data_IF_822702898062
#
_entry.id   IF_822702898062
#
_cell.length_a   1.000
_cell.length_b   1.000
_cell.length_c   1.000
_cell.angle_alpha   90.00
_cell.angle_beta   90.00
_cell.angle_gamma   90.00
#
_symmetry.space_group_name_H-M   'P 1'
#
loop_
_entity.id
_entity.type
_entity.pdbx_description
1 polymer ?
#
# COMPACT_ATOMS: atom_id res chain seq x y z
N UNK A 1 33.14 -13.51 8.37
CA UNK A 1 33.08 -12.20 7.28
C UNK A 1 31.83 -12.87 6.52
N UNK A 2 31.48 -13.41 5.76
CA UNK A 2 30.22 -14.07 5.17
C UNK A 2 29.15 -13.46 5.80
N UNK A 3 28.83 -14.55 7.05
CA UNK A 3 27.55 -14.59 7.67
C UNK A 3 27.04 -13.19 8.24
N UNK A 4 27.96 -12.44 8.69
CA UNK A 4 27.80 -11.07 9.50
C UNK A 4 27.24 -10.07 7.90
N UNK A 5 27.97 -10.26 7.05
CA UNK A 5 27.12 -9.61 5.76
C UNK A 5 25.63 -10.14 5.72
N UNK A 6 25.55 -11.02 5.56
CA UNK A 6 24.32 -11.64 5.53
C UNK A 6 22.53 -10.97 6.68
N UNK A 7 23.46 -10.97 7.90
CA UNK A 7 23.00 -10.68 8.79
C UNK A 7 22.23 -9.10 8.43
N UNK A 8 23.28 -8.35 8.90
CA UNK A 8 22.97 -7.11 8.13
C UNK A 8 21.96 -6.74 6.68
N UNK A 9 22.17 -7.41 5.62
CA UNK A 9 21.32 -7.34 4.62
C UNK A 9 19.87 -7.68 4.95
N UNK A 10 19.83 -8.99 5.71
CA UNK A 10 18.96 -9.36 6.34
C UNK A 10 17.85 -8.05 7.46
N UNK A 11 18.43 -7.74 8.02
CA UNK A 11 18.06 -6.28 9.18
C UNK A 11 17.89 -5.06 8.26
N UNK A 12 18.48 -4.72 6.91
CA UNK A 12 18.27 -3.55 6.48
C UNK A 12 16.87 -4.22 5.45
N UNK A 13 16.78 -5.43 5.31
CA UNK A 13 15.42 -5.66 4.37
C UNK A 13 14.13 -5.52 5.30
N UNK A 14 14.59 -5.72 6.21
CA UNK A 14 13.50 -5.56 7.32
C UNK A 14 12.69 -4.21 7.74
N UNK A 15 13.76 -3.59 7.84
CA UNK A 15 13.67 -1.87 8.03
C UNK A 15 13.58 -1.49 6.95
N UNK A 16 13.69 -1.48 5.53
CA UNK A 16 13.33 -0.98 4.67
C UNK A 16 12.09 -1.44 4.02
N UNK A 17 11.54 -2.88 4.62
CA UNK A 17 10.06 -3.04 4.55
C UNK A 17 8.91 -2.26 5.00
N UNK A 18 9.30 -2.41 6.30
CA UNK A 18 8.53 -1.38 7.22
C UNK A 18 8.72 0.32 6.14
N UNK A 19 9.44 0.83 6.51
CA UNK A 19 9.59 2.38 5.86
C UNK A 19 9.14 2.59 4.52
N UNK A 20 9.05 1.55 3.41
CA UNK A 20 8.68 1.71 2.36
C UNK A 20 7.40 1.51 2.01
N UNK A 21 7.05 0.51 2.96
CA UNK A 21 5.13 -0.38 2.96
C UNK A 21 4.78 1.47 3.67
N UNK A 22 5.37 1.88 5.08
CA UNK A 22 4.37 2.64 5.52
C UNK A 22 4.33 4.35 4.75
N UNK A 23 5.64 4.68 4.09
CA UNK A 23 5.78 5.97 3.37
C UNK A 23 4.53 5.85 1.99
N UNK A 24 4.59 4.23 1.78
CA UNK A 24 3.84 4.44 0.35
C UNK A 24 2.18 4.56 1.02
N UNK A 25 1.72 4.09 2.03
CA UNK A 25 0.48 4.90 2.48
C UNK A 25 -0.02 6.23 2.28
N UNK A 26 1.15 7.16 2.07
CA UNK A 26 0.84 8.65 2.01
C UNK A 26 0.40 9.09 0.60
N UNK A 27 0.68 8.05 -0.49
CA UNK A 27 -0.26 8.15 -2.06
C UNK A 27 -1.62 7.78 -2.21
N UNK A 28 -1.51 7.34 -0.94
CA UNK A 28 -3.59 7.41 -1.03
C UNK A 28 -3.78 8.74 0.27
N UNK A 29 -3.35 9.25 0.79
CA UNK A 29 -3.72 9.95 1.49
C UNK A 29 -3.22 11.85 1.50
N UNK A 30 -2.27 11.81 1.00
CA UNK A 30 -1.51 13.31 0.56
C UNK A 30 -2.08 13.52 -1.26
N UNK A 31 -3.01 14.70 -1.28
CA UNK A 31 -3.78 15.17 -2.59
C UNK A 31 -2.94 15.43 -3.64
N UNK A 32 -1.85 15.75 -3.29
CA UNK A 32 -1.03 15.94 -4.39
C UNK A 32 -0.33 14.46 -5.18
N UNK A 33 0.04 13.49 -4.75
CA UNK A 33 -0.40 12.38 -4.90
C UNK A 33 -1.49 11.27 -5.10
N UNK A 34 -2.45 11.84 -5.05
CA UNK A 34 -3.67 11.12 -4.90
C UNK A 34 -4.80 12.44 -4.97
N UNK A 35 -5.02 13.14 -6.15
CA UNK A 35 -5.81 14.15 -6.66
C UNK A 35 -7.67 14.04 -5.94
N UNK A 36 -7.90 12.83 -6.04
CA UNK A 36 -9.06 11.95 -5.69
C UNK A 36 -9.58 12.22 -4.34
N UNK A 37 -8.71 12.22 -3.26
CA UNK A 37 -9.61 12.47 -2.21
C UNK A 37 -9.99 14.06 -1.75
N UNK A 38 -10.64 14.49 -0.84
CA UNK A 38 -10.73 15.64 0.16
C UNK A 38 -9.61 15.75 0.59
N UNK A 39 -8.74 16.90 0.56
CA UNK A 39 -7.86 17.17 1.01
C UNK A 39 -8.26 17.51 3.12
N UNK A 40 -7.95 16.47 3.75
CA UNK A 40 -7.21 16.74 5.15
C UNK A 40 -6.58 17.22 5.76
N UNK A 41 -6.23 18.03 6.52
CA UNK A 41 -4.81 18.82 7.46
C UNK A 41 -4.20 17.91 7.82
N UNK A 42 -3.14 17.57 7.21
CA UNK A 42 -2.54 16.72 8.30
C UNK A 42 -1.59 17.65 9.48
N UNK A 43 -1.41 17.07 10.23
CA UNK A 43 -0.69 17.52 11.70
C UNK A 43 -0.36 16.47 12.17
N UNK A 44 1.10 17.40 12.99
CA UNK A 44 1.80 16.40 13.53
C UNK A 44 1.35 15.41 14.00
N UNK A 45 0.93 15.65 15.01
CA UNK A 45 -0.29 14.75 15.93
C UNK A 45 -0.96 13.43 15.45
N UNK A 46 -1.59 13.84 14.36
CA UNK A 46 -2.10 12.87 13.51
C UNK A 46 -1.70 12.31 12.04
N UNK A 47 -0.46 12.62 11.57
CA UNK A 47 1.29 11.66 10.82
C UNK A 47 1.83 11.00 11.70
N UNK A 48 1.99 11.07 13.07
CA UNK A 48 2.73 10.28 14.40
C UNK A 48 1.75 9.11 14.51
N UNK A 49 0.28 9.38 14.91
CA UNK A 49 -0.74 8.74 14.67
C UNK A 49 -0.86 7.84 13.44
N UNK A 50 -0.78 8.11 12.50
CA UNK A 50 -0.65 7.29 11.49
C UNK A 50 0.13 6.26 11.25
N UNK A 51 1.75 7.01 11.25
CA UNK A 51 2.82 6.37 11.35
C UNK A 51 3.02 5.04 12.33
N UNK A 52 2.33 5.46 13.54
CA UNK A 52 2.21 4.21 14.84
C UNK A 52 1.11 3.24 14.58
N UNK A 53 0.41 3.66 13.86
CA UNK A 53 -0.70 2.76 13.94
C UNK A 53 -0.54 1.62 12.33
N UNK A 54 0.46 2.57 11.18
CA UNK A 54 0.91 1.49 10.20
C UNK A 54 2.01 1.06 10.61
N UNK A 55 2.46 1.26 11.71
CA UNK A 55 3.33 0.48 11.94
C UNK A 55 3.15 -0.96 12.80
N UNK A 56 2.17 -0.94 13.51
CA UNK A 56 1.50 -1.62 15.04
C UNK A 56 1.06 -2.99 13.85
N UNK A 57 0.09 -2.31 13.04
CA UNK A 57 -0.58 -3.26 11.91
C UNK A 57 0.43 -4.07 11.57
N UNK A 58 1.61 -3.50 10.65
CA UNK A 58 2.30 -4.59 9.67
C UNK A 58 3.46 -5.18 10.85
N UNK A 59 3.60 -4.67 11.91
CA UNK A 59 4.51 -5.38 12.92
C UNK A 59 3.73 -6.18 13.65
N UNK A 60 2.47 -6.38 13.93
CA UNK A 60 1.52 -7.79 14.38
C UNK A 60 1.22 -8.71 13.26
N UNK A 61 0.96 -8.61 11.75
CA UNK A 61 0.79 -9.52 10.67
C UNK A 61 2.41 -9.76 10.91
N UNK A 62 3.43 -9.21 10.34
CA UNK A 62 4.51 -9.95 10.61
C UNK A 62 4.89 -10.77 11.95
N UNK A 63 4.66 -10.28 12.51
CA UNK A 63 5.07 -11.17 14.29
C UNK A 63 3.86 -12.61 13.89
N UNK A 64 3.04 -12.49 13.50
CA UNK A 64 2.49 -13.82 13.33
C UNK A 64 3.18 -14.94 12.18
N UNK A 65 2.91 -14.35 11.13
CA UNK A 65 3.72 -14.96 10.16
C UNK A 65 4.77 -15.64 10.08
N UNK A 66 5.96 -14.73 11.10
CA UNK A 66 6.95 -15.14 11.19
C UNK A 66 7.55 -15.89 12.41
N UNK A 67 6.17 -16.41 13.04
CA UNK A 67 6.00 -17.45 13.98
C UNK A 67 6.00 -18.85 13.25
N UNK A 68 5.12 -18.88 11.98
CA UNK A 68 5.19 -20.18 11.26
C UNK A 68 6.43 -20.13 10.23
N UNK A 69 7.08 -19.29 9.93
CA UNK A 69 7.95 -19.06 8.85
C UNK A 69 9.40 -18.80 9.43
N UNK A 70 10.03 -19.89 9.71
CA UNK A 70 11.39 -20.06 10.27
C UNK A 70 12.58 -19.60 9.58
N UNK A 71 12.92 -19.93 8.07
CA UNK A 71 13.74 -19.29 7.43
C UNK A 71 14.04 -17.99 7.09
N UNK A 72 15.40 -17.61 7.29
CA UNK A 72 15.47 -16.14 6.57
C UNK A 72 15.13 -15.64 5.14
N UNK A 73 15.47 -16.92 4.38
CA UNK A 73 14.80 -16.65 2.87
C UNK A 73 13.74 -16.63 3.06
N UNK A 74 12.75 -17.39 3.43
CA UNK A 74 11.63 -17.54 3.14
C UNK A 74 10.24 -16.51 3.50
N UNK A 75 11.07 -15.86 4.85
CA UNK A 75 10.86 -14.65 5.42
C UNK A 75 10.64 -13.40 4.32
N UNK A 76 11.87 -13.30 3.86
CA UNK A 76 12.08 -11.99 3.16
C UNK A 76 10.63 -12.39 1.79
N UNK A 77 10.94 -13.59 1.22
CA UNK A 77 10.01 -13.83 0.21
C UNK A 77 8.84 -13.91 0.49
N UNK A 78 8.24 -13.97 2.10
CA UNK A 78 6.83 -13.32 2.40
C UNK A 78 6.62 -11.76 2.44
N UNK A 79 7.29 -11.31 3.25
CA UNK A 79 7.61 -9.67 2.73
C UNK A 79 7.33 -8.91 1.76
N UNK A 80 8.05 -9.35 0.29
CA UNK A 80 8.37 -9.13 -0.51
C UNK A 80 7.02 -9.13 -1.35
N UNK A 81 6.48 -10.87 -1.35
CA UNK A 81 4.87 -10.70 -1.71
C UNK A 81 3.54 -10.12 -0.98
N UNK A 82 4.04 -9.71 0.19
CA UNK A 82 2.95 -9.05 0.94
C UNK A 82 3.26 -7.91 0.55
N UNK A 83 4.16 -7.43 0.50
CA UNK A 83 4.85 -5.92 0.08
C UNK A 83 3.85 -5.84 -1.69
N UNK A 84 4.02 -6.42 -2.40
CA UNK A 84 3.36 -6.52 -3.88
C UNK A 84 1.99 -6.73 -3.31
N UNK A 85 1.26 -7.18 -2.57
CA UNK A 85 -0.44 -7.48 -2.18
C UNK A 85 -0.74 -5.97 -1.56
N UNK A 86 0.21 -5.48 -0.91
CA UNK A 86 -0.13 -3.75 -0.06
C UNK A 86 -0.20 -3.06 -1.06
N UNK A 87 0.81 -3.29 -1.90
CA UNK A 87 1.10 -1.58 -3.01
C UNK A 87 -0.36 -1.88 -4.00
N UNK A 88 -0.34 -3.11 -4.90
CA UNK A 88 -1.90 -3.53 -5.37
C UNK A 88 -3.23 -3.21 -4.63
N UNK A 89 -3.26 -3.14 -3.54
CA UNK A 89 -4.59 -2.73 -2.19
C UNK A 89 -4.45 -1.43 -2.43
N UNK A 90 -3.21 -0.27 -2.69
CA UNK A 90 -2.99 0.86 -2.67
C UNK A 90 -3.34 1.35 -3.67
N UNK A 91 -3.08 0.84 -4.72
CA UNK A 91 -3.68 1.15 -6.05
C UNK A 91 -5.02 0.82 -6.24
N UNK A 92 -5.44 -0.03 -5.68
CA UNK A 92 -7.23 -0.25 -5.85
C UNK A 92 -7.97 0.74 -5.07
N UNK A 93 -6.94 0.80 -3.97
CA UNK A 93 -7.99 2.41 -2.80
C UNK A 93 -7.92 3.81 -3.67
N UNK A 94 -6.38 3.87 -4.43
CA UNK A 94 -6.44 5.17 -5.34
C UNK A 94 -7.46 5.13 -6.54
N UNK A 95 -8.23 4.01 -7.35
CA UNK A 95 -8.62 3.94 -8.18
C UNK A 95 -10.24 3.88 -7.54
N UNK A 96 -10.06 3.65 -6.65
CA UNK A 96 -11.55 3.72 -5.65
C UNK A 96 -11.82 4.97 -5.50
N UNK A 97 -11.32 5.95 -5.25
CA UNK A 97 -11.14 7.40 -4.57
C UNK A 97 -11.24 7.79 -5.71
N UNK A 98 -10.84 7.48 -7.05
CA UNK A 98 -11.37 8.53 -8.52
C UNK A 98 -12.57 8.17 -8.05
N UNK A 99 -13.70 7.22 -8.59
CA UNK A 99 -14.29 7.05 -8.59
C UNK A 99 -15.88 7.40 -7.61
N UNK A 100 -15.27 7.74 -5.93
CA UNK A 100 -16.21 7.88 -5.27
C UNK A 100 -15.24 8.88 -3.90
N UNK A 101 -14.26 9.56 -4.39
CA UNK A 101 -14.01 10.08 -3.67
C UNK A 101 -13.16 9.45 -1.97
N UNK A 102 -14.10 9.25 -1.31
CA UNK A 102 -13.63 8.82 0.20
C UNK A 102 -14.18 7.32 0.08
N UNK A 103 -12.52 6.48 -0.05
CA UNK A 103 -12.71 5.42 0.51
C UNK A 103 -13.27 5.29 1.79
N UNK A 104 -13.79 3.96 2.18
CA UNK A 104 -14.98 4.03 3.04
C UNK A 104 -16.33 4.76 3.74
N UNK A 105 -16.76 5.25 2.69
CA UNK A 105 -18.14 5.97 3.16
C UNK A 105 -19.17 4.81 2.89
N UNK A 106 -19.94 4.73 3.84
CA UNK A 106 -21.34 3.74 3.74
C UNK A 106 -22.10 4.03 2.47
N UNK A 107 -22.19 5.50 2.09
CA UNK A 107 -23.21 5.64 0.69
C UNK A 107 -22.20 5.85 -0.45
N UNK A 108 -20.59 5.29 -0.50
CA UNK A 108 -20.01 5.30 -1.41
C UNK A 108 -20.31 3.65 -2.10
N UNK A 109 -20.75 2.59 -0.93
CA UNK A 109 -20.66 1.00 -1.37
C UNK A 109 -22.07 1.20 -1.96
N UNK A 110 -22.68 1.99 -2.02
CA UNK A 110 -23.98 1.45 -2.81
C UNK A 110 -24.08 1.49 -4.73
N UNK A 111 -22.48 1.46 -4.61
CA UNK A 111 -22.41 1.47 -6.28
C UNK A 111 -21.79 0.01 -6.62
N UNK A 112 -21.90 -0.46 -6.04
CA UNK A 112 -21.75 -2.29 -6.03
C UNK A 112 -23.04 -2.45 -6.47
N UNK A 113 -24.27 -1.91 -6.34
CA UNK A 113 -25.51 -2.30 -6.71
C UNK A 113 -26.34 -1.68 -8.18
N UNK A 114 -24.87 -0.98 -8.68
CA UNK A 114 -24.79 -0.17 -10.15
C UNK A 114 -24.95 -1.09 -11.44
N UNK A 115 -26.51 -1.71 -11.77
CA UNK A 115 -26.88 -2.34 -13.18
C UNK A 115 -26.38 -1.58 -14.39
N UNK A 116 -25.35 -1.12 -14.46
CA UNK A 116 -24.92 -0.62 -15.81
C UNK A 116 -23.49 -1.39 -15.98
N UNK A 117 -24.10 -2.26 -16.85
CA UNK A 117 -22.58 -3.69 -17.57
C UNK A 117 -21.31 -2.50 -17.95
N UNK A 118 -21.95 -1.93 -18.83
CA UNK A 118 -20.30 -0.97 -19.28
C UNK A 118 -19.49 -0.16 -18.26
N UNK A 119 -19.99 0.02 -17.21
CA UNK A 119 -19.47 0.67 -15.64
C UNK A 119 -17.96 -0.63 -15.42
N UNK A 120 -18.12 -1.40 -15.28
CA UNK A 120 -16.98 -2.12 -14.72
C UNK A 120 -16.11 -2.44 -15.60
N UNK A 121 -16.34 -2.67 -17.57
CA UNK A 121 -15.00 -2.98 -18.09
C UNK A 121 -14.34 -0.97 -18.68
N UNK A 122 -15.29 -0.32 -18.74
CA UNK A 122 -15.10 1.48 -18.48
C UNK A 122 -13.81 1.61 -17.56
N UNK A 123 -14.03 1.25 -16.22
CA UNK A 123 -13.43 1.50 -14.52
C UNK A 123 -12.02 0.59 -15.04
N UNK A 124 -12.14 -0.87 -15.36
CA UNK A 124 -10.73 -1.62 -15.60
C UNK A 124 -10.19 -0.74 -16.54
N UNK A 125 -10.60 -0.03 -17.81
CA UNK A 125 -9.21 0.28 -18.72
C UNK A 125 -9.15 1.16 -17.78
N UNK A 126 -10.01 2.37 -17.28
CA UNK A 126 -9.43 3.54 -16.70
C UNK A 126 -8.59 3.48 -15.42
N UNK A 127 -8.51 2.56 -14.64
CA UNK A 127 -7.82 2.06 -13.81
C UNK A 127 -6.26 1.71 -14.32
N UNK A 128 -5.92 0.92 -15.40
CA UNK A 128 -5.30 0.43 -16.29
C UNK A 128 -4.24 1.71 -16.78
N UNK A 129 -5.07 2.47 -17.44
CA UNK A 129 -4.59 4.00 -17.74
C UNK A 129 -4.03 5.10 -16.77
N UNK A 130 -4.46 5.01 -15.43
CA UNK A 130 -3.82 5.80 -14.43
C UNK A 130 -2.78 5.33 -13.79
N UNK A 131 -2.12 3.91 -14.11
CA UNK A 131 -1.03 3.59 -13.86
C UNK A 131 0.70 4.43 -14.78
N UNK A 132 -0.06 4.75 -15.97
CA UNK A 132 0.90 5.45 -17.02
C UNK A 132 0.73 7.13 -17.06
N UNK A 133 -0.60 7.50 -17.11
CA UNK A 133 -0.86 8.78 -17.19
C UNK A 133 -0.71 9.83 -16.10
N UNK A 134 -1.19 9.44 -15.04
CA UNK A 134 -0.46 9.80 -13.63
C UNK A 134 0.18 9.10 -13.10
N UNK A 135 0.99 8.35 -13.49
CA UNK A 135 2.75 7.36 -12.62
C UNK A 135 2.09 7.00 -11.52
N UNK A 136 1.03 6.38 -11.34
CA UNK A 136 0.72 5.59 -10.43
C UNK A 136 1.42 4.42 -10.34
N UNK A 137 2.10 3.71 -11.32
CA UNK A 137 2.97 2.89 -11.14
C UNK A 137 4.17 2.76 -10.26
N UNK A 138 4.28 4.17 -9.50
CA UNK A 138 5.37 4.69 -8.67
C UNK A 138 4.85 3.92 -7.36
N UNK A 139 2.88 4.10 -6.90
CA UNK A 139 2.97 2.91 -5.78
C UNK A 139 3.68 1.77 -5.50
N UNK A 140 4.13 0.95 -6.84
CA UNK A 140 4.85 -0.38 -6.81
C UNK A 140 6.29 -0.33 -6.63
N UNK A 141 7.19 1.12 -6.15
CA UNK A 141 8.42 1.16 -5.98
C UNK A 141 9.04 0.32 -4.72
N UNK A 142 8.28 0.28 -3.59
CA UNK A 142 8.42 -0.74 -2.51
C UNK A 142 8.83 -1.97 -2.58
N UNK A 143 7.99 -2.38 -4.13
CA UNK A 143 8.41 -4.02 -4.17
C UNK A 143 9.64 -3.97 -4.92
N UNK A 144 9.92 -3.32 -6.05
CA UNK A 144 11.24 -3.14 -6.95
C UNK A 144 12.19 -2.53 -5.94
N UNK A 145 12.07 -2.06 -4.99
CA UNK A 145 13.15 -1.68 -4.11
C UNK A 145 13.59 -2.98 -2.82
N UNK A 146 12.81 -3.41 -2.68
CA UNK A 146 12.74 -4.86 -1.75
C UNK A 146 13.59 -6.03 -2.77
#
# INVERSE_FOLDING_TARGET
MKKIAAWHSYFIFIIAFFLLNILNTYVLTIQELNRYIAPFRHNFLGEMNAFIGNFSILFFVNTIFFTFIKKAKSRMQFLLIFTFLLNFFIFWMGVFNLFFGTAFSIPASTIFKNPAEGFAMGTLIQALLELITYYRIIVFLPFFVL
#
